data_IF_582902127528
#
_entry.id   IF_582902127528
#
_cell.length_a   1.000
_cell.length_b   1.000
_cell.length_c   1.000
_cell.angle_alpha   90.00
_cell.angle_beta   90.00
_cell.angle_gamma   90.00
#
_symmetry.space_group_name_H-M   'P 1'
#
loop_
_entity.id
_entity.type
_entity.pdbx_description
1 polymer ?
#
# COMPACT_ATOMS: atom_id res chain seq x y z
N UNK A 1 21.04 -14.38 -1.96
CA UNK A 1 19.68 -15.60 -2.99
C UNK A 1 18.51 -14.55 -2.46
N UNK A 2 18.36 -15.16 -0.77
CA UNK A 2 17.28 -14.30 0.29
C UNK A 2 16.88 -13.07 0.16
N UNK A 3 17.94 -12.42 0.26
CA UNK A 3 17.75 -10.96 -0.33
C UNK A 3 17.01 -10.79 -1.20
N UNK A 4 17.04 -11.00 -2.35
CA UNK A 4 16.36 -10.96 -3.69
C UNK A 4 14.74 -11.74 -3.77
N UNK A 5 14.73 -12.89 -3.21
CA UNK A 5 13.64 -13.39 -2.88
C UNK A 5 12.79 -12.60 -1.87
N UNK A 6 13.28 -11.90 -0.75
CA UNK A 6 12.35 -10.81 0.05
C UNK A 6 12.49 -9.54 -0.84
N UNK A 7 12.54 -8.57 -1.80
CA UNK A 7 12.48 -8.30 -2.52
C UNK A 7 11.40 -8.21 -4.02
N UNK A 8 11.85 -9.65 -4.26
CA UNK A 8 10.58 -9.97 -5.55
C UNK A 8 9.06 -9.81 -4.38
N UNK A 9 9.05 -10.62 -3.38
CA UNK A 9 8.12 -10.79 -2.52
C UNK A 9 7.23 -9.27 -2.08
N UNK A 10 7.92 -8.27 -1.81
CA UNK A 10 7.82 -7.00 -1.50
C UNK A 10 7.32 -5.96 -2.39
N UNK A 11 7.58 -6.46 -3.64
CA UNK A 11 7.03 -5.72 -5.09
C UNK A 11 6.06 -6.77 -5.56
N UNK A 12 5.66 -8.11 -5.54
CA UNK A 12 4.05 -8.46 -5.51
C UNK A 12 3.07 -8.20 -4.49
N UNK A 13 3.47 -7.55 -3.07
CA UNK A 13 2.60 -7.76 -2.41
C UNK A 13 2.43 -5.74 -3.42
N UNK A 14 3.38 -5.17 -2.96
CA UNK A 14 2.98 -3.82 -3.41
C UNK A 14 1.93 -3.76 -4.93
N UNK A 15 2.21 -4.62 -5.70
CA UNK A 15 1.74 -4.24 -7.38
C UNK A 15 0.01 -4.67 -7.19
N UNK A 16 -0.02 -5.82 -6.03
CA UNK A 16 -1.71 -6.36 -5.81
C UNK A 16 -2.45 -5.32 -4.81
N UNK A 17 -1.98 -4.83 -3.67
CA UNK A 17 -2.22 -3.96 -2.69
C UNK A 17 -2.52 -2.75 -3.06
N UNK A 18 -1.76 -1.54 -3.63
CA UNK A 18 -2.14 -1.15 -3.95
C UNK A 18 -3.42 -0.76 -4.91
N UNK A 19 -3.57 -1.44 -5.95
CA UNK A 19 -4.80 -1.30 -6.59
C UNK A 19 -6.08 -1.42 -5.90
N UNK A 20 -5.65 -2.52 -4.58
CA UNK A 20 -6.82 -3.00 -3.85
C UNK A 20 -7.03 -1.98 -2.87
N UNK A 21 -6.22 -1.43 -2.13
CA UNK A 21 -6.18 -0.34 -1.41
C UNK A 21 -6.80 0.51 -1.97
N UNK A 22 -6.46 1.23 -3.27
CA UNK A 22 -7.05 1.88 -4.09
C UNK A 22 -8.56 2.27 -4.04
N UNK A 23 -8.59 1.40 -4.66
CA UNK A 23 -10.52 0.69 -4.51
C UNK A 23 -11.12 1.06 -3.50
N UNK A 24 -10.41 0.28 -2.63
CA UNK A 24 -11.19 0.49 -1.23
C UNK A 24 -11.75 1.49 -0.78
N UNK A 25 -10.55 2.30 -0.92
CA UNK A 25 -10.56 4.20 -0.49
C UNK A 25 -11.79 4.91 -1.71
N UNK A 26 -11.56 4.31 -2.75
CA UNK A 26 -12.75 5.30 -3.76
C UNK A 26 -14.33 4.59 -3.44
N UNK A 27 -14.21 3.34 -2.79
CA UNK A 27 -15.47 3.38 -2.27
C UNK A 27 -16.55 3.92 -0.88
N UNK A 28 -15.32 4.55 -0.63
CA UNK A 28 -15.82 5.38 0.71
C UNK A 28 -16.35 7.20 0.22
N UNK A 29 -17.44 7.58 0.62
CA UNK A 29 -18.06 8.90 0.20
C UNK A 29 -17.28 10.15 0.33
N UNK A 30 -16.02 10.25 -0.16
CA UNK A 30 -15.19 11.53 0.02
C UNK A 30 -16.00 12.74 0.04
N UNK A 31 -17.06 13.02 -0.64
CA UNK A 31 -17.82 14.08 -1.30
C UNK A 31 -18.02 14.75 0.25
N UNK A 32 -18.01 14.38 1.26
CA UNK A 32 -18.64 14.65 2.42
C UNK A 32 -17.36 15.53 3.35
N UNK A 33 -16.44 15.26 2.90
CA UNK A 33 -14.90 15.21 3.24
C UNK A 33 -14.30 16.38 2.82
N UNK A 34 -14.82 16.41 1.47
CA UNK A 34 -13.77 17.34 0.65
C UNK A 34 -14.71 18.47 -0.01
N UNK A 35 -15.41 18.90 0.56
CA UNK A 35 -16.52 19.73 0.13
C UNK A 35 -15.99 20.55 -0.88
N UNK A 36 -15.91 20.83 -2.19
CA UNK A 36 -15.32 21.67 -3.11
C UNK A 36 -14.16 21.17 -3.76
N UNK A 37 -12.98 19.98 -3.72
CA UNK A 37 -12.38 19.53 -3.81
C UNK A 37 -13.09 19.04 -5.26
N UNK A 38 -11.39 19.07 -6.41
CA UNK A 38 -11.90 18.48 -7.56
C UNK A 38 -11.47 16.90 -7.82
N UNK A 39 -12.43 16.12 -8.23
CA UNK A 39 -12.55 14.73 -8.19
C UNK A 39 -10.96 14.55 -8.63
N UNK A 40 -10.61 15.53 -9.36
CA UNK A 40 -9.34 14.43 -9.86
C UNK A 40 -8.26 14.90 -8.91
N UNK A 41 -8.18 15.94 -7.54
CA UNK A 41 -7.59 15.53 -6.78
C UNK A 41 -7.89 14.55 -5.83
N UNK A 42 -9.06 14.24 -5.53
CA UNK A 42 -9.17 13.77 -4.63
C UNK A 42 -8.55 11.88 -5.02
N UNK A 43 -8.65 11.59 -6.22
CA UNK A 43 -8.32 10.36 -7.36
C UNK A 43 -6.79 10.36 -7.20
N UNK A 44 -6.13 11.33 -7.32
CA UNK A 44 -4.80 11.56 -6.94
C UNK A 44 -4.09 11.13 -5.45
N UNK A 45 -5.15 11.81 -4.44
CA UNK A 45 -4.75 12.12 -2.98
C UNK A 45 -5.18 10.28 -2.55
N UNK A 46 -5.51 9.42 -2.97
CA UNK A 46 -6.21 8.42 -2.90
C UNK A 46 -4.97 7.33 -3.29
N UNK A 47 -4.73 7.65 -4.59
CA UNK A 47 -3.82 7.01 -4.96
C UNK A 47 -2.44 6.71 -4.39
N UNK A 48 -2.10 8.21 -3.85
CA UNK A 48 -0.97 8.32 -3.05
C UNK A 48 -0.98 7.41 -1.75
N UNK A 49 -1.95 7.62 -0.73
CA UNK A 49 -2.49 6.99 -0.09
C UNK A 49 -2.12 5.33 0.10
N UNK A 50 -2.80 4.88 -1.12
CA UNK A 50 -3.25 3.92 -1.49
C UNK A 50 -1.49 3.15 -1.94
N UNK A 51 -0.25 4.30 -2.21
CA UNK A 51 0.91 3.75 -2.26
C UNK A 51 1.58 3.48 -0.79
N UNK A 52 1.28 4.62 -0.14
CA UNK A 52 1.95 4.38 1.11
C UNK A 52 1.27 3.11 1.99
N UNK A 53 0.28 2.79 2.14
CA UNK A 53 -0.50 1.82 2.83
C UNK A 53 0.26 0.86 2.47
N UNK A 54 0.55 0.54 0.91
CA UNK A 54 0.88 -0.52 0.19
C UNK A 54 2.26 -0.94 0.68
N UNK A 55 2.76 0.20 0.17
CA UNK A 55 4.06 0.06 0.98
C UNK A 55 4.85 0.03 2.47
N UNK A 56 3.66 0.29 3.73
CA UNK A 56 3.95 -0.15 5.15
C UNK A 56 3.78 -1.29 5.20
N UNK A 57 2.75 -2.08 4.76
CA UNK A 57 2.10 -3.13 4.95
C UNK A 57 3.81 -4.45 4.25
N UNK A 58 3.93 -4.46 2.76
CA UNK A 58 4.96 -4.42 2.67
C UNK A 58 6.01 -4.75 3.51
N UNK A 59 6.55 -3.84 3.78
CA UNK A 59 7.51 -3.09 4.80
C UNK A 59 7.45 -4.02 6.27
N UNK A 60 6.36 -3.98 7.03
CA UNK A 60 5.94 -4.73 7.97
C UNK A 60 5.93 -6.40 7.80
N UNK A 61 6.09 -6.50 6.62
CA UNK A 61 5.93 -7.85 6.36
C UNK A 61 7.53 -8.94 6.40
N UNK A 62 8.50 -7.77 5.67
CA UNK A 62 9.40 -8.08 5.29
C UNK A 62 10.47 -7.90 6.58
N UNK A 63 10.00 -7.06 7.47
CA UNK A 63 10.72 -7.04 8.95
C UNK A 63 10.38 -7.79 9.55
N UNK A 64 8.85 -8.83 9.64
CA UNK A 64 8.98 -9.56 10.38
C UNK A 64 9.07 -11.01 9.84
N UNK A 65 9.62 -10.92 8.71
CA UNK A 65 10.17 -12.29 8.14
C UNK A 65 11.54 -12.31 8.46
N UNK A 66 12.44 -11.19 8.70
CA UNK A 66 13.72 -10.65 8.70
C UNK A 66 13.80 -11.13 9.97
N UNK A 67 13.01 -10.76 10.95
CA UNK A 67 13.45 -11.04 12.53
C UNK A 67 12.89 -12.54 13.29
N UNK A 68 12.36 -13.24 12.16
CA UNK A 68 12.02 -14.76 12.29
C UNK A 68 13.25 -15.50 12.05
N UNK A 69 13.65 -14.69 10.66
CA UNK A 69 14.67 -15.75 10.46
C UNK A 69 16.43 -15.65 11.30
N UNK A 70 16.19 -13.90 11.82
CA UNK A 70 17.57 -13.66 12.31
C UNK A 70 17.25 -14.68 14.08
N UNK A 71 15.87 -14.84 14.71
CA UNK A 71 16.13 -15.85 15.63
C UNK A 71 16.25 -17.38 16.05
N UNK A 72 15.99 -18.02 14.14
CA UNK A 72 16.25 -19.09 13.77
C UNK A 72 17.72 -19.60 13.86
#
# INVERSE_FOLDING_TARGET
MFSKLLTMWFLFIIIILVPVIYRALMALRFSSLFNRASTWQIKFLMALISFILAFLAAFAFVFIIERIVSVI
#
